data_IF_085483120665
#
_entry.id   IF_085483120665
#
_cell.length_a   1.000
_cell.length_b   1.000
_cell.length_c   1.000
_cell.angle_alpha   90.00
_cell.angle_beta   90.00
_cell.angle_gamma   90.00
#
_symmetry.space_group_name_H-M   'P 1'
#
loop_
_entity.id
_entity.type
_entity.pdbx_description
1 polymer ?
#
# COMPACT_ATOMS: atom_id res chain seq x y z
N UNK A 1 0.51 27.00 8.19
CA UNK A 1 1.53 26.07 9.14
C UNK A 1 1.01 24.91 8.15
N UNK A 2 1.72 23.73 7.73
CA UNK A 2 1.26 22.07 7.28
C UNK A 2 1.41 22.03 8.14
N UNK A 3 0.46 20.45 8.18
CA UNK A 3 0.32 19.27 9.07
C UNK A 3 1.58 19.26 9.79
N UNK A 4 2.69 18.81 8.89
CA UNK A 4 4.00 18.64 9.31
C UNK A 4 5.21 19.27 10.18
N UNK A 5 4.78 20.69 9.70
CA UNK A 5 5.70 21.58 10.22
C UNK A 5 6.04 22.00 11.17
N UNK A 6 5.22 21.56 12.42
CA UNK A 6 6.15 21.04 13.72
C UNK A 6 7.18 20.06 14.08
N UNK A 7 6.59 19.13 13.37
CA UNK A 7 7.91 17.57 13.00
C UNK A 7 9.08 18.29 12.59
N UNK A 8 8.81 19.27 11.28
CA UNK A 8 10.20 19.40 10.50
C UNK A 8 10.83 20.11 11.28
N UNK A 9 10.36 21.64 11.99
CA UNK A 9 11.17 22.11 12.68
C UNK A 9 11.81 21.75 14.22
N UNK A 10 11.19 20.54 14.86
CA UNK A 10 11.63 20.15 15.53
C UNK A 10 13.23 18.74 15.06
N UNK A 11 12.76 18.47 13.92
CA UNK A 11 14.15 17.78 13.39
C UNK A 11 15.20 18.67 13.37
N UNK A 12 14.85 19.66 12.61
CA UNK A 12 15.85 20.64 12.50
C UNK A 12 16.47 21.35 13.62
N UNK A 13 16.11 21.38 14.80
CA UNK A 13 16.73 21.79 16.07
C UNK A 13 17.85 20.17 16.59
N UNK A 14 17.41 19.35 15.97
CA UNK A 14 18.49 17.93 16.94
C UNK A 14 19.14 17.17 15.67
N UNK A 15 20.23 16.93 16.11
CA UNK A 15 21.29 16.81 15.48
C UNK A 15 21.37 14.73 15.38
N UNK A 16 22.13 14.44 14.40
CA UNK A 16 22.53 12.79 14.13
C UNK A 16 23.23 12.57 15.44
N UNK A 17 22.72 11.25 16.43
CA UNK A 17 23.56 11.00 17.56
C UNK A 17 24.62 10.17 17.28
N UNK A 18 25.97 9.88 17.48
CA UNK A 18 26.47 9.57 16.55
C UNK A 18 27.31 7.95 17.72
N UNK A 19 26.62 7.95 19.04
CA UNK A 19 26.72 7.00 19.92
C UNK A 19 25.39 5.91 19.55
N UNK A 20 24.31 6.70 19.00
CA UNK A 20 23.19 5.57 18.48
C UNK A 20 23.15 4.89 17.48
N UNK A 21 22.27 3.31 17.69
CA UNK A 21 22.64 3.22 16.34
C UNK A 21 20.91 3.64 15.34
N UNK A 22 21.05 3.60 14.25
CA UNK A 22 19.98 3.71 13.45
C UNK A 22 18.80 3.71 13.94
N UNK A 23 17.95 4.72 14.30
CA UNK A 23 16.31 4.13 14.60
C UNK A 23 15.66 3.67 13.94
N UNK A 24 16.13 3.10 12.77
CA UNK A 24 15.52 1.71 11.49
C UNK A 24 15.69 0.45 12.61
N UNK A 25 16.67 0.21 13.79
CA UNK A 25 17.18 -1.03 14.27
C UNK A 25 16.53 -0.69 15.42
N UNK A 26 15.89 -1.93 16.19
CA UNK A 26 15.75 -1.91 17.81
C UNK A 26 16.93 -1.48 18.53
N UNK A 27 17.05 -0.51 19.60
CA UNK A 27 18.11 -0.31 20.30
C UNK A 27 17.76 -1.39 21.57
N UNK A 28 18.80 -2.42 21.45
CA UNK A 28 19.24 -3.23 22.01
C UNK A 28 20.03 -4.10 21.96
N UNK A 29 21.21 -4.52 22.60
CA UNK A 29 22.33 -4.71 22.30
C UNK A 29 22.53 -6.13 21.60
N UNK A 30 21.44 -6.69 22.14
CA UNK A 30 21.43 -8.44 21.28
C UNK A 30 21.08 -8.35 19.65
N UNK A 31 20.14 -7.21 19.29
CA UNK A 31 19.22 -7.20 18.14
C UNK A 31 19.99 -6.38 16.91
N UNK A 32 20.67 -5.60 17.78
CA UNK A 32 21.31 -4.09 16.79
C UNK A 32 22.48 -5.03 15.73
N UNK A 33 22.39 -5.17 14.62
CA UNK A 33 23.44 -5.54 13.67
C UNK A 33 24.43 -4.89 13.14
N UNK A 34 25.24 -5.29 13.41
CA UNK A 34 27.03 -5.02 13.75
C UNK A 34 27.76 -5.01 12.24
N UNK A 35 27.42 -5.47 11.21
CA UNK A 35 27.84 -5.69 9.80
C UNK A 35 26.82 -5.22 8.78
N UNK A 36 27.88 -5.26 7.79
CA UNK A 36 26.74 -4.40 6.69
C UNK A 36 25.56 -5.62 5.94
N UNK A 37 26.31 -6.74 6.13
CA UNK A 37 25.71 -7.81 5.79
C UNK A 37 24.48 -8.05 6.53
N UNK A 38 24.15 -8.21 8.12
CA UNK A 38 23.46 -7.98 8.71
C UNK A 38 22.39 -7.55 8.73
N UNK A 39 22.65 -5.75 8.70
CA UNK A 39 22.25 -4.80 8.36
C UNK A 39 20.97 -4.89 6.99
N UNK A 40 21.58 -5.43 6.06
CA UNK A 40 20.81 -5.95 5.00
C UNK A 40 19.73 -6.97 5.26
N UNK A 41 20.24 -8.20 5.85
CA UNK A 41 19.42 -9.06 6.06
C UNK A 41 18.58 -8.88 6.88
N UNK A 42 18.67 -7.64 8.13
CA UNK A 42 17.59 -7.38 9.03
C UNK A 42 16.36 -6.32 8.36
N UNK A 43 16.72 -5.39 6.99
CA UNK A 43 16.05 -4.24 6.48
C UNK A 43 15.22 -6.23 5.67
N UNK A 44 15.77 -6.93 4.60
CA UNK A 44 15.13 -7.60 4.06
C UNK A 44 13.61 -8.58 4.67
N UNK A 45 14.47 -8.95 5.98
CA UNK A 45 13.31 -9.92 7.04
C UNK A 45 12.23 -8.73 7.59
N UNK A 46 12.81 -7.60 7.70
CA UNK A 46 11.33 -6.50 8.08
C UNK A 46 10.67 -6.53 6.63
N UNK A 47 11.20 -6.42 5.81
CA UNK A 47 10.32 -6.67 4.45
C UNK A 47 9.10 -7.53 4.38
N UNK A 48 10.25 -8.65 4.11
CA UNK A 48 9.09 -9.95 4.09
C UNK A 48 8.27 -10.14 4.90
N UNK A 49 8.72 -9.80 6.62
CA UNK A 49 7.33 -9.94 7.20
C UNK A 49 6.18 -8.87 6.90
N UNK A 50 6.83 -7.54 6.50
CA UNK A 50 5.24 -7.17 6.39
C UNK A 50 4.63 -7.59 5.32
N UNK A 51 5.41 -7.70 4.00
CA UNK A 51 4.80 -8.62 2.92
C UNK A 51 4.03 -9.73 3.18
N UNK A 52 4.04 -10.17 3.85
CA UNK A 52 3.77 -11.73 4.20
C UNK A 52 2.57 -10.96 5.74
N UNK A 53 2.39 -10.06 6.14
CA UNK A 53 1.16 -9.36 6.81
C UNK A 53 0.58 -8.98 6.25
N UNK A 54 0.48 -8.28 5.02
CA UNK A 54 -0.64 -7.76 4.19
C UNK A 54 -1.14 -8.88 3.22
N UNK A 55 -0.18 -9.58 2.80
CA UNK A 55 -1.25 -10.94 2.08
C UNK A 55 -2.23 -11.82 3.01
N UNK A 56 -1.44 -12.19 4.20
CA UNK A 56 -2.95 -12.60 5.54
C UNK A 56 -3.73 -11.69 5.53
N UNK A 57 -3.55 -10.11 5.69
CA UNK A 57 -5.01 -9.41 4.99
C UNK A 57 -5.40 -9.24 4.41
N UNK A 58 -5.40 -9.68 3.28
CA UNK A 58 -5.88 -9.85 1.68
C UNK A 58 -6.52 -11.18 1.64
N UNK A 59 -5.83 -12.20 2.15
CA UNK A 59 -6.64 -13.65 2.36
C UNK A 59 -7.60 -13.25 3.27
N UNK A 60 -7.87 -13.20 4.33
CA UNK A 60 -8.74 -13.26 5.65
C UNK A 60 -9.06 -11.88 6.55
N UNK A 61 -9.49 -10.65 4.75
CA UNK A 61 -10.15 -9.82 5.37
C UNK A 61 -10.96 -9.37 6.40
N UNK A 62 -11.92 -10.15 6.52
CA UNK A 62 -12.73 -10.47 8.24
C UNK A 62 -11.95 -10.57 9.45
N UNK A 63 -11.33 -10.89 9.46
CA UNK A 63 -10.00 -10.59 11.08
C UNK A 63 -9.57 -9.26 11.19
N UNK A 64 -9.64 -8.42 10.06
CA UNK A 64 -9.41 -6.88 10.33
C UNK A 64 -10.67 -5.94 9.99
N UNK A 65 -11.87 -6.00 10.14
CA UNK A 65 -12.84 -5.79 9.48
C UNK A 65 -13.36 -4.80 11.00
N UNK A 66 -12.92 -5.23 11.87
CA UNK A 66 -13.51 -4.04 13.43
C UNK A 66 -12.36 -3.31 13.12
N UNK A 67 -13.44 -1.81 12.84
CA UNK A 67 -13.12 -0.34 12.83
C UNK A 67 -13.15 0.63 14.48
N UNK A 68 -12.19 1.03 14.43
CA UNK A 68 -12.58 2.15 15.67
C UNK A 68 -11.67 3.79 15.69
N UNK A 69 -11.06 4.03 14.35
CA UNK A 69 -10.44 4.58 14.05
C UNK A 69 -11.46 5.71 13.98
N UNK A 70 -11.11 6.98 14.13
CA UNK A 70 -11.73 8.49 13.72
C UNK A 70 -10.97 9.38 13.97
N UNK A 71 -10.46 9.87 12.56
CA UNK A 71 -10.89 9.64 11.36
C UNK A 71 -10.45 7.91 10.62
N UNK A 72 -11.63 7.89 9.72
CA UNK A 72 -11.61 6.63 9.00
C UNK A 72 -9.88 6.88 8.42
N UNK A 73 -9.21 5.14 8.32
CA UNK A 73 -7.96 5.44 7.38
C UNK A 73 -7.94 4.07 6.33
N UNK A 74 -8.34 4.49 5.39
CA UNK A 74 -8.33 3.98 4.05
C UNK A 74 -7.21 3.15 3.85
N UNK A 75 -5.67 3.76 4.28
CA UNK A 75 -4.54 3.20 4.25
C UNK A 75 -4.21 1.67 4.73
N UNK A 76 -4.88 1.71 5.96
CA UNK A 76 -4.70 0.25 7.15
C UNK A 76 -5.59 -0.64 6.85
N UNK A 77 -6.64 -0.21 5.55
CA UNK A 77 -7.36 -1.62 5.60
C UNK A 77 -7.08 -2.60 4.11
N UNK A 78 -7.15 -3.66 4.23
CA UNK A 78 -6.59 -4.47 2.91
C UNK A 78 -8.12 -4.15 1.81
N UNK A 79 -6.99 -3.89 0.51
CA UNK A 79 -7.65 -3.93 -0.63
C UNK A 79 -7.52 -4.70 -1.63
N UNK A 80 -9.04 -5.28 -1.51
CA UNK A 80 -8.96 -6.57 -2.32
C UNK A 80 -9.53 -5.92 -3.59
N UNK A 81 -8.28 -6.17 -4.59
CA UNK A 81 -8.71 -6.20 -5.93
C UNK A 81 -10.20 -6.14 -6.38
N UNK A 82 -11.30 -5.22 -7.30
CA UNK A 82 -12.61 -5.41 -7.54
C UNK A 82 -12.23 -6.88 -8.24
N UNK A 83 -13.26 -7.70 -7.80
CA UNK A 83 -13.79 -8.77 -9.17
C UNK A 83 -14.26 -8.21 -10.22
N UNK A 84 -13.51 -7.91 -11.85
CA UNK A 84 -13.67 -7.55 -12.89
C UNK A 84 -15.42 -8.12 -13.82
N UNK A 85 -15.87 -9.19 -12.77
CA UNK A 85 -17.27 -9.90 -13.35
C UNK A 85 -18.21 -8.83 -12.57
N UNK A 86 -18.30 -8.45 -10.84
CA UNK A 86 -18.48 -7.84 -10.17
C UNK A 86 -18.73 -6.51 -10.48
N UNK A 87 -17.75 -5.84 -11.02
CA UNK A 87 -17.80 -4.34 -11.14
C UNK A 87 -18.85 -4.60 -12.50
N UNK A 88 -19.89 -3.30 -12.02
CA UNK A 88 -20.67 -2.58 -13.73
C UNK A 88 -19.80 -2.47 -14.64
N UNK A 89 -19.97 -2.65 -15.95
CA UNK A 89 -19.70 -2.25 -16.87
C UNK A 89 -19.70 -0.73 -17.34
N UNK A 90 -19.10 0.31 -16.75
CA UNK A 90 -18.93 1.46 -17.21
C UNK A 90 -17.38 1.60 -17.53
N UNK A 91 -17.60 3.06 -18.18
CA UNK A 91 -16.27 3.51 -18.86
C UNK A 91 -15.29 4.07 -17.52
N UNK A 92 -16.07 4.85 -16.75
CA UNK A 92 -15.40 4.95 -15.57
C UNK A 92 -14.55 4.43 -13.91
N UNK A 93 -15.39 3.14 -14.35
CA UNK A 93 -15.06 1.98 -14.05
C UNK A 93 -13.27 0.98 -14.87
N UNK A 94 -13.49 0.95 -16.32
CA UNK A 94 -12.32 0.88 -17.04
C UNK A 94 -11.29 2.02 -16.74
N UNK A 95 -11.31 3.16 -16.52
CA UNK A 95 -10.59 4.12 -16.42
C UNK A 95 -9.85 4.19 -15.03
N UNK A 96 -10.53 3.82 -14.22
CA UNK A 96 -9.93 3.54 -12.45
C UNK A 96 -9.42 2.11 -12.42
N UNK A 97 -9.51 1.43 -13.26
CA UNK A 97 -8.74 -0.01 -13.26
C UNK A 97 -7.06 0.40 -13.97
N UNK A 98 -7.50 0.91 -15.11
CA UNK A 98 -6.33 1.39 -16.10
C UNK A 98 -5.33 2.39 -15.20
N UNK A 99 -5.86 3.23 -14.11
CA UNK A 99 -4.87 4.41 -13.46
C UNK A 99 -4.09 3.53 -12.17
N UNK A 100 -5.17 2.00 -11.79
CA UNK A 100 -4.43 0.79 -11.12
C UNK A 100 -3.44 0.59 -11.11
N UNK A 101 -3.27 0.11 -12.84
CA UNK A 101 -2.32 -0.28 -13.63
C UNK A 101 -3.01 -1.99 -13.51
N UNK A 102 -3.86 -2.63 -13.02
CA UNK A 102 -4.58 -3.98 -13.27
C UNK A 102 -5.03 -3.94 -14.90
N UNK A 103 -4.32 -4.11 -15.64
CA UNK A 103 -4.09 -4.54 -17.35
C UNK A 103 -5.09 -6.05 -17.09
N UNK A 104 -4.92 -6.72 -16.94
CA UNK A 104 -5.60 -7.81 -17.12
C UNK A 104 -7.38 -7.45 -17.01
N UNK A 105 -7.50 -6.95 -15.12
CA UNK A 105 -9.02 -6.96 -15.44
C UNK A 105 -9.75 -5.83 -15.90
N UNK A 106 -8.85 -4.44 -16.33
CA UNK A 106 -9.41 -3.92 -17.56
C UNK A 106 -9.52 -4.53 -18.69
N UNK A 107 -8.77 -5.18 -19.52
CA UNK A 107 -9.04 -5.74 -20.50
C UNK A 107 -10.53 -6.40 -20.49
N UNK A 108 -10.69 -7.42 -19.19
CA UNK A 108 -11.69 -8.46 -19.18
C UNK A 108 -12.85 -7.38 -18.97
N UNK A 109 -13.29 -6.41 -18.13
CA UNK A 109 -13.83 -5.41 -18.14
C UNK A 109 -14.68 -5.13 -19.49
N UNK A 110 -13.38 -4.45 -20.62
CA UNK A 110 -13.80 -3.96 -21.52
C UNK A 110 -14.33 -5.06 -22.80
N UNK A 111 -14.03 -5.72 -22.66
CA UNK A 111 -14.05 -7.40 -23.56
C UNK A 111 -16.08 -7.46 -23.24
N UNK A 112 -16.27 -7.34 -21.84
CA UNK A 112 -17.99 -7.20 -21.59
C UNK A 112 -18.39 -5.82 -21.62
N UNK A 113 -17.63 -5.03 -21.81
CA UNK A 113 -18.59 -3.84 -22.55
C UNK A 113 -18.69 -3.97 -23.64
N UNK A 114 -17.98 -4.41 -24.58
CA UNK A 114 -18.17 -4.53 -26.30
C UNK A 114 -19.14 -5.11 -26.24
N UNK A 115 -18.87 -6.54 -25.69
CA UNK A 115 -20.32 -7.68 -25.59
C UNK A 115 -21.77 -7.12 -25.26
N UNK A 116 -21.67 -6.37 -24.54
CA UNK A 116 -22.57 -5.17 -24.20
C UNK A 116 -23.49 -4.30 -24.87
N UNK A 117 -22.20 -4.17 -26.13
CA UNK A 117 -22.78 -3.14 -26.64
C UNK A 117 -23.00 -1.69 -26.37
N UNK A 118 -22.20 -1.14 -25.07
CA UNK A 118 -22.44 -0.15 -24.49
C UNK A 118 -21.31 0.62 -25.20
N UNK A 119 -21.22 1.88 -25.64
CA UNK A 119 -20.55 2.67 -26.32
C UNK A 119 -19.96 3.42 -25.47
N UNK A 120 -18.18 3.52 -25.96
CA UNK A 120 -17.14 4.11 -25.10
C UNK A 120 -16.93 4.66 -25.93
N UNK A 121 -15.92 6.14 -25.25
CA UNK A 121 -15.39 7.27 -25.54
C UNK A 121 -14.04 6.70 -26.72
N UNK A 122 -13.72 6.99 -27.85
CA UNK A 122 -12.90 7.11 -28.79
C UNK A 122 -11.49 7.08 -27.69
N UNK A 123 -11.50 8.26 -27.09
CA UNK A 123 -10.18 8.11 -25.92
C UNK A 123 -9.68 7.05 -25.06
N UNK A 124 -11.25 6.14 -25.24
CA UNK A 124 -11.00 4.81 -24.40
C UNK A 124 -11.13 3.57 -24.97
N UNK A 125 -11.22 3.93 -26.00
CA UNK A 125 -10.97 2.53 -26.80
C UNK A 125 -9.31 2.39 -27.00
#
# INVERSE_FOLDING_TARGET
RGPTDLLRALSETVGVDPTAPHFAFIDDPATIPSTAATKRTYYMAKEMGKRAARQLAEEWPTLFALDRDDPYLPAFRPQKPADPLQVAPTEENVLAMIEKREVEDAVRLYERIRADNIEVSQETQ
#
